data_IF_272123806594
#
_entry.id   IF_272123806594
#
_cell.length_a   1.000
_cell.length_b   1.000
_cell.length_c   1.000
_cell.angle_alpha   90.00
_cell.angle_beta   90.00
_cell.angle_gamma   90.00
#
_symmetry.space_group_name_H-M   'P 1'
#
loop_
_entity.id
_entity.type
_entity.pdbx_description
1 polymer ?
#
# COMPACT_ATOMS: atom_id res chain seq x y z
N UNK A 1 -1.22 -1.07 -19.99
CA UNK A 1 -0.81 -2.59 -20.21
C UNK A 1 -0.28 -3.51 -19.12
N UNK A 2 0.22 -3.14 -17.69
CA UNK A 2 0.74 -3.84 -16.92
C UNK A 2 -0.27 -4.44 -16.27
N UNK A 3 -1.69 -3.89 -15.89
CA UNK A 3 -3.06 -4.13 -15.07
C UNK A 3 -3.51 -5.11 -15.93
N UNK A 4 -3.82 -4.84 -17.08
CA UNK A 4 -4.90 -5.33 -18.02
C UNK A 4 -4.18 -6.94 -18.41
N UNK A 5 -3.10 -7.11 -17.97
CA UNK A 5 -2.27 -8.53 -18.51
C UNK A 5 -2.26 -9.35 -17.02
N UNK A 6 -2.61 -8.34 -15.90
CA UNK A 6 -2.83 -9.23 -14.47
C UNK A 6 -4.28 -9.76 -14.46
N UNK A 7 -5.07 -9.37 -14.81
CA UNK A 7 -6.71 -9.86 -14.75
C UNK A 7 -6.50 -11.08 -15.51
N UNK A 8 -5.96 -11.76 -16.43
CA UNK A 8 -5.47 -13.31 -16.73
C UNK A 8 -4.80 -14.20 -15.90
N UNK A 9 -4.27 -13.62 -14.65
CA UNK A 9 -3.28 -14.50 -13.56
C UNK A 9 -3.87 -14.57 -12.88
N UNK A 10 -4.48 -16.10 -13.14
CA UNK A 10 -5.81 -16.85 -11.56
C UNK A 10 -4.80 -17.10 -10.43
N UNK A 11 -3.50 -16.76 -10.66
CA UNK A 11 -2.39 -17.22 -10.06
C UNK A 11 -3.02 -16.86 -8.02
N UNK A 12 -3.10 -17.45 -6.86
CA UNK A 12 -3.70 -17.57 -5.28
C UNK A 12 -2.71 -16.28 -5.52
N UNK A 13 -3.55 -15.20 -4.68
CA UNK A 13 -2.45 -14.07 -4.20
C UNK A 13 -1.84 -14.18 -3.45
N UNK A 14 -1.77 -15.37 -2.38
CA UNK A 14 -1.02 -16.10 -1.32
C UNK A 14 0.36 -16.29 -2.24
N UNK A 15 0.37 -16.96 -3.70
CA UNK A 15 1.37 -17.69 -4.92
C UNK A 15 2.48 -16.12 -5.14
N UNK A 16 1.37 -15.06 -5.17
CA UNK A 16 1.93 -13.93 -5.31
C UNK A 16 2.83 -13.42 -4.51
N UNK A 17 2.26 -13.35 -3.09
CA UNK A 17 2.76 -13.03 -1.96
C UNK A 17 4.06 -13.71 -1.75
N UNK A 18 3.85 -14.95 -1.85
CA UNK A 18 5.02 -16.04 -0.94
C UNK A 18 6.38 -15.54 -2.35
N UNK A 19 6.13 -15.54 -3.46
CA UNK A 19 7.23 -15.49 -4.81
C UNK A 19 7.82 -13.81 -4.43
N UNK A 20 7.15 -12.73 -4.00
CA UNK A 20 7.63 -11.88 -3.52
C UNK A 20 8.49 -11.51 -2.04
N UNK A 21 8.32 -11.99 -1.42
CA UNK A 21 8.96 -12.41 0.03
C UNK A 21 9.86 -13.58 -0.69
N UNK A 22 9.97 -14.19 -1.51
CA UNK A 22 11.21 -15.50 -1.61
C UNK A 22 12.32 -14.63 -2.58
N UNK A 23 12.16 -13.96 -3.41
CA UNK A 23 12.98 -12.48 -3.87
C UNK A 23 13.14 -11.63 -2.94
N UNK A 24 12.27 -11.17 -2.20
CA UNK A 24 13.11 -9.76 -1.40
C UNK A 24 13.50 -10.28 -0.65
N UNK A 25 13.52 -11.62 0.26
CA UNK A 25 14.87 -12.31 1.09
C UNK A 25 16.17 -12.03 0.82
N UNK A 26 16.48 -12.55 -0.23
CA UNK A 26 17.91 -13.24 -0.30
C UNK A 26 18.67 -11.70 -1.04
N UNK A 27 17.85 -10.67 -1.62
CA UNK A 27 18.53 -9.67 -1.88
C UNK A 27 18.44 -8.72 -0.63
N UNK A 28 17.42 -8.52 0.14
CA UNK A 28 17.13 -7.47 1.15
C UNK A 28 18.61 -8.22 2.42
N UNK A 29 18.58 -9.63 2.16
CA UNK A 29 20.17 -10.32 3.12
C UNK A 29 21.32 -10.02 2.48
N UNK A 30 21.66 -10.13 1.02
CA UNK A 30 22.66 -9.82 0.71
C UNK A 30 22.97 -8.30 0.90
N UNK A 31 22.06 -7.41 0.47
CA UNK A 31 22.14 -6.14 0.79
C UNK A 31 22.67 -5.99 2.33
N UNK A 32 21.75 -6.13 3.31
CA UNK A 32 22.63 -6.33 4.42
C UNK A 32 23.76 -6.61 5.13
N UNK A 33 24.06 -7.51 4.55
CA UNK A 33 25.32 -7.94 4.52
C UNK A 33 26.33 -7.20 4.08
N UNK A 34 26.13 -6.66 3.18
CA UNK A 34 26.91 -5.41 2.31
C UNK A 34 26.94 -4.35 3.05
N UNK A 35 26.41 -3.97 3.57
CA UNK A 35 26.11 -2.65 4.72
C UNK A 35 26.63 -2.67 6.16
N UNK A 36 26.99 -3.98 6.43
CA UNK A 36 27.01 -4.60 7.55
C UNK A 36 26.41 -4.14 8.60
N UNK A 37 24.97 -3.79 8.18
CA UNK A 37 23.57 -3.74 9.42
C UNK A 37 23.29 -5.00 9.86
N UNK A 38 23.52 -6.10 9.28
CA UNK A 38 23.46 -7.80 10.16
C UNK A 38 23.59 -7.72 11.66
N UNK A 39 24.71 -6.29 12.42
CA UNK A 39 24.59 -6.94 13.90
C UNK A 39 23.43 -5.93 15.20
N UNK A 40 23.04 -5.06 14.08
CA UNK A 40 22.39 -4.44 14.82
C UNK A 40 20.69 -4.67 15.70
N UNK A 41 20.30 -5.73 16.29
CA UNK A 41 19.02 -6.31 16.63
C UNK A 41 18.71 -5.39 17.66
N UNK A 42 17.73 -4.11 17.24
CA UNK A 42 17.39 -3.98 18.39
C UNK A 42 15.53 -4.70 18.36
N UNK A 43 15.19 -5.38 19.69
CA UNK A 43 14.31 -6.20 19.73
C UNK A 43 13.00 -4.80 19.66
N UNK A 44 12.74 -4.15 19.64
CA UNK A 44 11.96 -3.06 19.48
C UNK A 44 11.29 -2.87 18.05
N UNK A 45 12.18 -3.03 17.49
CA UNK A 45 12.47 -3.08 15.30
C UNK A 45 12.17 -3.66 15.17
N UNK A 46 12.38 -5.55 15.58
CA UNK A 46 12.20 -6.77 15.23
C UNK A 46 10.32 -7.09 15.58
N UNK A 47 9.84 -6.18 16.94
CA UNK A 47 8.30 -6.10 16.74
C UNK A 47 7.90 -5.33 15.83
N UNK A 48 8.31 -3.91 15.56
CA UNK A 48 8.11 -3.20 14.53
C UNK A 48 7.81 -3.61 12.94
N UNK A 49 9.01 -4.94 12.52
CA UNK A 49 9.07 -5.21 11.49
C UNK A 49 8.27 -6.50 11.41
N UNK A 50 7.84 -7.06 12.07
CA UNK A 50 7.13 -8.53 12.62
C UNK A 50 5.58 -8.33 11.67
N UNK A 51 5.24 -6.77 12.63
CA UNK A 51 3.81 -6.24 12.64
C UNK A 51 3.35 -5.57 11.43
N UNK A 52 4.50 -4.48 10.68
CA UNK A 52 4.34 -4.07 9.39
C UNK A 52 4.37 -5.38 8.54
N UNK A 53 5.31 -6.19 8.80
CA UNK A 53 5.50 -7.07 7.64
C UNK A 53 4.09 -7.75 7.57
N UNK A 54 3.24 -8.44 8.48
CA UNK A 54 2.24 -9.60 8.47
C UNK A 54 0.83 -8.46 8.23
N UNK A 55 0.94 -7.91 9.10
CA UNK A 55 -0.41 -6.94 8.97
C UNK A 55 -0.79 -6.05 7.95
N UNK A 56 0.53 -4.86 7.96
CA UNK A 56 -0.04 -3.86 7.04
C UNK A 56 1.17 -4.56 5.73
N UNK A 57 1.76 -5.44 5.19
CA UNK A 57 1.80 -5.37 4.03
C UNK A 57 1.24 -7.09 3.60
N UNK A 58 1.14 -7.93 4.31
CA UNK A 58 1.14 -8.98 4.12
C UNK A 58 -0.62 -9.32 3.80
N UNK A 59 -1.44 -8.98 4.81
CA UNK A 59 -3.03 -9.43 5.69
C UNK A 59 -3.22 -7.99 4.55
N UNK A 60 -2.98 -6.96 4.60
CA UNK A 60 -3.93 -5.69 3.88
C UNK A 60 -3.72 -5.98 1.85
N UNK A 61 -2.52 -6.76 1.87
CA UNK A 61 -2.46 -7.22 0.05
C UNK A 61 -3.36 -8.46 -0.01
N UNK A 62 -3.67 -9.29 0.75
CA UNK A 62 -4.30 -10.30 0.68
C UNK A 62 -5.77 -9.72 0.49
N UNK A 63 -6.08 -9.38 1.50
CA UNK A 63 -7.48 -8.10 1.35
C UNK A 63 -7.56 -7.60 0.09
N UNK A 64 -6.69 -7.20 -0.38
CA UNK A 64 -6.44 -5.81 -1.47
C UNK A 64 -7.18 -6.49 -2.68
N UNK A 65 -6.36 -8.09 -3.06
CA UNK A 65 -6.52 -8.85 -4.08
C UNK A 65 -7.68 -9.24 -4.09
N UNK A 66 -8.57 -9.56 -3.19
CA UNK A 66 -9.92 -10.28 -2.85
C UNK A 66 -10.77 -9.42 -3.07
N UNK A 67 -10.68 -8.47 -2.52
CA UNK A 67 -11.35 -6.97 -2.98
C UNK A 67 -11.28 -6.62 -4.71
N UNK A 68 -10.37 -6.71 -5.10
CA UNK A 68 -10.05 -6.64 -6.61
C UNK A 68 -10.84 -7.95 -7.63
N UNK A 69 -10.90 -9.03 -6.75
CA UNK A 69 -11.40 -10.07 -7.20
C UNK A 69 -13.16 -10.26 -7.29
N UNK A 70 -13.41 -9.81 -6.03
CA UNK A 70 -14.58 -9.66 -5.89
C UNK A 70 -15.79 -8.75 -6.28
N UNK A 71 -14.94 -7.28 -7.06
CA UNK A 71 -15.63 -6.43 -8.02
C UNK A 71 -15.40 -6.75 -8.73
N UNK A 72 -16.78 -6.22 -9.36
CA UNK A 72 -17.03 -6.05 -11.06
C UNK A 72 -16.28 -4.71 -11.81
N UNK A 73 -16.03 -3.47 -11.24
CA UNK A 73 -15.40 -2.98 -11.56
C UNK A 73 -13.95 -2.23 -10.61
N UNK A 74 -13.14 -3.01 -11.02
CA UNK A 74 -11.86 -2.89 -10.61
C UNK A 74 -11.01 -1.60 -10.68
N UNK A 75 -11.60 -0.41 -11.42
CA UNK A 75 -11.43 1.06 -11.43
C UNK A 75 -11.59 1.65 -9.99
N UNK A 76 -13.28 1.31 -9.41
CA UNK A 76 -13.45 1.95 -7.94
C UNK A 76 -12.47 1.19 -7.08
N UNK A 77 -12.42 0.10 -6.72
CA UNK A 77 -11.36 -0.42 -5.64
C UNK A 77 -9.74 0.40 -6.07
N UNK A 78 -9.24 0.64 -7.09
CA UNK A 78 -8.46 1.41 -7.11
C UNK A 78 -8.68 2.51 -7.16
N UNK A 79 -9.63 3.33 -6.91
CA UNK A 79 -9.70 5.04 -6.92
C UNK A 79 -9.78 4.94 -5.33
N UNK A 80 -10.14 3.64 -4.49
CA UNK A 80 -9.88 3.81 -2.85
C UNK A 80 -8.50 4.00 -2.33
N UNK A 81 -7.82 3.80 -2.97
CA UNK A 81 -5.97 4.09 -3.22
C UNK A 81 -5.84 5.64 -2.61
N UNK A 82 -6.50 6.60 -3.71
CA UNK A 82 -6.38 7.93 -3.37
C UNK A 82 -7.26 8.70 -1.92
N UNK A 83 -8.09 7.41 -1.28
CA UNK A 83 -8.19 8.34 -0.11
C UNK A 83 -7.15 7.74 0.90
N UNK A 84 -5.97 7.02 0.66
CA UNK A 84 -5.32 6.45 1.91
C UNK A 84 -3.91 7.96 2.27
N UNK A 85 -3.87 9.13 1.57
CA UNK A 85 -3.24 9.98 2.41
C UNK A 85 -4.44 10.89 2.84
N UNK A 86 -5.99 10.97 2.73
CA UNK A 86 -6.55 11.48 3.30
C UNK A 86 -6.69 11.07 5.20
N UNK A 87 -6.54 9.37 5.15
CA UNK A 87 -6.44 8.73 6.22
C UNK A 87 -5.25 8.74 6.83
N UNK A 88 -3.96 8.86 6.37
CA UNK A 88 -2.58 9.02 6.68
C UNK A 88 -2.46 10.28 7.32
N UNK A 89 -3.11 11.35 7.24
CA UNK A 89 -3.30 12.58 7.56
C UNK A 89 -3.99 12.45 9.15
N UNK A 90 -5.44 12.11 8.97
CA UNK A 90 -5.89 11.50 9.69
C UNK A 90 -5.38 11.07 11.43
N UNK A 91 -4.82 10.17 11.02
CA UNK A 91 -3.74 9.36 11.63
C UNK A 91 -2.89 9.79 12.57
N UNK A 92 -1.32 10.43 11.39
CA UNK A 92 -0.30 11.41 11.80
C UNK A 92 -0.70 12.39 12.82
N UNK A 93 -2.28 13.72 12.38
CA UNK A 93 -2.30 14.51 13.38
C UNK A 93 -2.89 13.81 15.21
N UNK A 94 -3.74 12.74 14.90
CA UNK A 94 -4.10 12.22 16.36
C UNK A 94 -3.05 10.94 17.00
N UNK A 95 -2.18 10.32 16.37
CA UNK A 95 -1.24 9.38 16.64
C UNK A 95 0.33 10.04 16.76
N UNK A 96 0.72 10.79 15.90
CA UNK A 96 2.02 11.48 16.04
C UNK A 96 2.02 12.89 16.43
N UNK A 97 0.61 13.32 16.86
CA UNK A 97 0.55 15.17 17.63
C UNK A 97 1.47 15.64 16.55
N UNK A 98 1.75 15.60 15.47
CA UNK A 98 2.56 17.32 14.25
C UNK A 98 1.55 17.99 13.93
N UNK A 99 1.91 19.42 13.71
CA UNK A 99 1.29 20.13 13.57
C UNK A 99 0.83 20.32 11.91
N UNK A 100 0.11 19.71 11.29
CA UNK A 100 -0.48 19.64 10.12
C UNK A 100 -0.12 20.91 9.17
N UNK A 101 0.92 21.12 8.33
CA UNK A 101 1.46 22.14 7.51
C UNK A 101 -0.05 22.29 6.54
N UNK A 102 -0.16 23.57 6.31
CA UNK A 102 -1.04 24.39 5.39
C UNK A 102 -0.76 23.15 3.69
N UNK A 103 0.36 23.69 3.73
CA UNK A 103 0.69 22.68 1.78
C UNK A 103 -0.06 21.36 1.78
N UNK A 104 0.17 20.62 3.01
CA UNK A 104 -0.85 18.85 3.21
C UNK A 104 -2.04 19.22 2.89
N UNK A 105 -2.87 20.53 3.55
CA UNK A 105 -4.17 20.47 3.09
C UNK A 105 -5.04 20.86 1.86
N UNK A 106 -3.72 21.66 1.46
CA UNK A 106 -3.97 21.69 -0.49
C UNK A 106 -3.79 20.96 -1.00
N UNK A 107 -2.52 20.34 -0.92
CA UNK A 107 -2.33 18.89 -1.72
C UNK A 107 -3.83 17.87 -1.35
N UNK A 108 -4.32 17.61 -0.29
CA UNK A 108 -5.61 16.88 0.12
C UNK A 108 -6.39 17.42 -0.81
N UNK A 109 -6.55 18.81 -0.67
CA UNK A 109 -8.09 19.24 -1.43
C UNK A 109 -7.58 18.97 -2.83
N UNK A 110 -6.28 19.07 -3.90
CA UNK A 110 -6.06 18.74 -4.98
C UNK A 110 -6.49 17.42 -5.49
N UNK A 111 -5.94 16.48 -4.39
CA UNK A 111 -6.05 14.96 -4.72
C UNK A 111 -7.92 14.45 -4.44
N UNK A 112 -8.59 15.61 -3.52
CA UNK A 112 -10.12 15.12 -3.26
C UNK A 112 -11.23 15.89 -5.30
N UNK A 113 -10.01 17.04 -5.53
CA UNK A 113 -10.99 17.48 -6.47
C UNK A 113 -10.81 16.73 -7.78
N UNK A 114 -9.40 15.77 -7.90
CA UNK A 114 -9.25 14.75 -9.00
C UNK A 114 -9.60 13.63 -9.33
N UNK A 115 -9.84 13.23 -7.90
CA UNK A 115 -10.77 12.26 -7.51
C UNK A 115 -12.20 12.29 -8.05
N UNK A 116 -12.58 13.65 -7.33
CA UNK A 116 -13.97 14.51 -7.73
C UNK A 116 -14.49 14.19 -9.47
N UNK A 117 -13.35 14.40 -10.01
CA UNK A 117 -13.68 15.05 -11.47
C UNK A 117 -13.29 13.55 -12.52
N UNK A 118 -12.37 12.40 -11.82
CA UNK A 118 -12.03 11.21 -12.90
C UNK A 118 -13.69 10.51 -12.20
N UNK A 119 -14.24 10.32 -11.12
CA UNK A 119 -15.21 9.52 -10.59
C UNK A 119 -16.78 10.38 -11.70
N UNK A 120 -16.64 12.01 -11.96
CA UNK A 120 -17.47 12.44 -12.38
C UNK A 120 -17.77 11.86 -13.94
N UNK A 121 -16.61 12.11 -14.60
CA UNK A 121 -16.14 11.58 -15.85
C UNK A 121 -16.39 10.43 -16.12
N UNK A 122 -16.25 9.39 -15.15
CA UNK A 122 -16.52 7.97 -15.34
C UNK A 122 -18.16 7.37 -15.26
N UNK A 123 -18.91 8.60 -14.79
CA UNK A 123 -20.00 8.74 -14.53
C UNK A 123 -21.32 8.71 -15.92
N UNK A 124 -20.30 9.42 -16.70
CA UNK A 124 -20.66 10.10 -17.96
C UNK A 124 -20.92 9.08 -19.51
N UNK A 125 -19.85 8.03 -19.80
CA UNK A 125 -19.41 6.85 -20.11
C UNK A 125 -20.41 5.86 -20.19
#
# INVERSE_FOLDING_TARGET
MYWLLNTKDKRPSLIGLTLNFAFALPLITLYAAMTGELTHWNKEGLWSAFYIGLFEMGLSFVLWNQALKLTSNASQVANLIFLSPLLSIIWLSQFAGEPILQSTLVGLACILVGLFIQNWAKKTK
#
